data_IF_923825305567
#
_entry.id   IF_923825305567
#
_cell.length_a   1.000
_cell.length_b   1.000
_cell.length_c   1.000
_cell.angle_alpha   90.00
_cell.angle_beta   90.00
_cell.angle_gamma   90.00
#
_symmetry.space_group_name_H-M   'P 1'
#
loop_
_entity.id
_entity.type
_entity.pdbx_description
1 polymer ?
#
# COMPACT_ATOMS: atom_id res chain seq x y z
N UNK A 1 -21.80 4.95 -30.02
CA UNK A 1 -21.57 4.40 -31.21
C UNK A 1 -20.58 5.29 -32.33
N UNK A 2 -21.17 6.25 -32.59
CA UNK A 2 -19.77 6.98 -33.31
C UNK A 2 -18.54 6.70 -32.86
N UNK A 3 -17.93 7.30 -31.61
CA UNK A 3 -16.88 6.87 -31.10
C UNK A 3 -15.85 5.70 -31.00
N UNK A 4 -16.92 4.73 -31.37
CA UNK A 4 -16.56 3.30 -31.14
C UNK A 4 -16.05 3.35 -32.30
N UNK A 5 -16.63 3.60 -33.95
CA UNK A 5 -16.41 3.52 -35.22
C UNK A 5 -15.18 4.00 -35.33
N UNK A 6 -14.56 5.27 -34.66
CA UNK A 6 -13.37 6.48 -34.46
C UNK A 6 -11.80 5.31 -34.04
N UNK A 7 -12.30 5.05 -32.85
CA UNK A 7 -11.49 4.13 -32.05
C UNK A 7 -11.02 2.45 -33.13
N UNK A 8 -11.99 1.76 -33.51
CA UNK A 8 -11.92 0.87 -34.75
C UNK A 8 -11.09 1.44 -35.58
N UNK A 9 -11.24 2.61 -36.52
CA UNK A 9 -10.69 3.01 -37.48
C UNK A 9 -8.79 3.44 -36.97
N UNK A 10 -8.80 3.59 -36.25
CA UNK A 10 -7.51 3.85 -35.38
C UNK A 10 -6.71 2.84 -34.84
N UNK A 11 -7.10 1.34 -34.89
CA UNK A 11 -6.04 0.26 -33.73
C UNK A 11 -6.63 0.63 -33.13
N UNK A 12 -7.53 1.67 -32.37
CA UNK A 12 -7.18 1.82 -30.96
C UNK A 12 -8.43 0.32 -30.29
N UNK A 13 -8.80 -0.39 -30.88
CA UNK A 13 -9.88 -1.66 -30.21
C UNK A 13 -9.15 -2.90 -30.77
N UNK A 14 -8.14 -2.81 -31.57
CA UNK A 14 -7.61 -4.23 -31.76
C UNK A 14 -6.19 -4.51 -31.44
N UNK A 15 -6.16 -5.34 -30.29
CA UNK A 15 -5.15 -5.67 -29.13
C UNK A 15 -4.93 -6.79 -29.19
N UNK A 16 -3.55 -7.71 -28.97
CA UNK A 16 -3.57 -8.99 -28.35
C UNK A 16 -4.27 -9.47 -27.05
N UNK A 17 -3.87 -10.68 -26.78
CA UNK A 17 -4.54 -10.85 -25.84
C UNK A 17 -3.51 -11.05 -24.63
N UNK A 18 -3.55 -10.07 -23.49
CA UNK A 18 -3.04 -10.82 -22.36
C UNK A 18 -3.48 -11.45 -21.54
N UNK A 19 -2.96 -12.72 -20.51
CA UNK A 19 -3.09 -13.82 -19.34
C UNK A 19 -3.93 -12.72 -18.74
N UNK A 20 -4.96 -12.45 -18.38
CA UNK A 20 -5.61 -11.92 -16.87
C UNK A 20 -6.34 -10.32 -17.33
N UNK A 21 -6.30 -10.31 -18.64
CA UNK A 21 -6.30 -8.80 -19.04
C UNK A 21 -7.62 -9.02 -20.03
N UNK A 22 -8.57 -8.42 -19.90
CA UNK A 22 -10.00 -8.56 -21.05
C UNK A 22 -9.47 -7.05 -21.62
N UNK A 23 -9.77 -7.31 -23.37
CA UNK A 23 -9.06 -6.34 -24.56
C UNK A 23 -10.15 -5.39 -24.45
N UNK A 24 -11.17 -5.59 -23.58
CA UNK A 24 -12.58 -4.71 -23.11
C UNK A 24 -11.90 -3.49 -21.93
N UNK A 25 -10.92 -4.05 -21.65
CA UNK A 25 -10.20 -2.64 -20.20
C UNK A 25 -8.96 -1.80 -20.91
N UNK A 26 -8.21 -2.66 -22.03
CA UNK A 26 -7.40 -2.12 -22.54
C UNK A 26 -7.63 -1.08 -23.10
N UNK A 27 -8.82 -1.31 -23.84
CA UNK A 27 -9.43 -0.55 -25.17
C UNK A 27 -10.35 0.62 -24.83
N UNK A 28 -10.72 0.50 -23.59
CA UNK A 28 -11.27 1.71 -22.80
C UNK A 28 -10.02 2.90 -22.68
N UNK A 29 -9.09 3.12 -22.73
CA UNK A 29 -8.33 4.32 -23.03
C UNK A 29 -8.56 5.19 -23.84
N UNK A 30 -8.82 6.11 -23.25
CA UNK A 30 -9.05 7.84 -24.04
C UNK A 30 -8.01 8.23 -24.66
N UNK A 31 -6.88 7.66 -23.93
CA UNK A 31 -5.18 8.64 -24.72
C UNK A 31 -5.67 10.06 -23.84
N UNK A 32 -6.16 10.04 -23.07
CA UNK A 32 -6.12 11.69 -22.52
C UNK A 32 -4.93 12.47 -22.04
N UNK A 33 -4.19 11.19 -21.19
CA UNK A 33 -2.44 11.49 -20.54
C UNK A 33 -2.74 11.62 -19.38
N UNK A 34 -3.56 12.12 -18.68
CA UNK A 34 -4.19 12.41 -17.12
C UNK A 34 -3.31 11.53 -16.26
N UNK A 35 -2.78 10.29 -16.61
CA UNK A 35 -2.36 8.92 -15.75
C UNK A 35 -0.92 9.25 -15.82
N UNK A 36 -0.42 10.21 -16.77
CA UNK A 36 1.17 10.65 -16.74
C UNK A 36 1.48 11.71 -16.14
N UNK A 37 0.23 12.74 -16.00
CA UNK A 37 0.77 13.82 -15.49
C UNK A 37 -0.01 13.50 -13.51
N UNK A 38 -0.55 12.59 -13.43
CA UNK A 38 -0.63 12.22 -11.75
C UNK A 38 0.34 11.72 -11.67
N UNK A 39 1.60 10.90 -12.28
CA UNK A 39 2.57 9.84 -12.25
C UNK A 39 3.95 10.87 -11.39
N UNK A 40 3.59 10.79 -10.13
CA UNK A 40 4.95 11.38 -9.03
C UNK A 40 6.64 11.25 -9.67
N UNK A 41 7.02 9.93 -10.54
CA UNK A 41 8.04 9.60 -11.10
C UNK A 41 8.37 10.87 -12.44
N UNK A 42 7.29 11.47 -12.56
CA UNK A 42 7.25 12.44 -13.73
C UNK A 42 7.61 13.50 -13.03
N UNK A 43 7.12 13.92 -12.17
CA UNK A 43 6.80 15.88 -11.74
C UNK A 43 8.45 15.53 -10.38
N UNK A 44 8.56 14.53 -9.79
CA UNK A 44 9.32 14.78 -8.67
C UNK A 44 10.71 14.46 -9.03
N UNK A 45 10.44 12.79 -9.75
CA UNK A 45 12.03 12.61 -9.82
C UNK A 45 12.55 13.13 -11.70
N UNK A 46 11.89 13.43 -12.26
CA UNK A 46 12.18 13.74 -13.71
C UNK A 46 12.87 12.59 -14.66
N UNK A 47 11.89 11.31 -13.45
CA UNK A 47 12.52 10.46 -14.95
C UNK A 47 10.96 10.31 -16.13
N UNK A 48 12.23 10.64 -17.20
CA UNK A 48 11.44 10.70 -18.32
C UNK A 48 11.08 9.20 -19.12
N UNK A 49 9.54 9.66 -18.63
CA UNK A 49 8.83 8.32 -18.27
C UNK A 49 7.94 8.31 -19.76
N UNK A 50 8.64 8.55 -20.91
CA UNK A 50 7.99 8.88 -22.55
C UNK A 50 7.76 7.12 -22.69
N UNK A 51 8.15 6.31 -21.66
CA UNK A 51 7.50 4.75 -22.08
C UNK A 51 6.28 4.67 -21.07
N UNK A 52 5.83 5.55 -20.41
CA UNK A 52 4.85 5.44 -19.47
C UNK A 52 3.39 6.18 -20.21
N UNK A 53 4.00 7.04 -21.35
CA UNK A 53 2.86 7.61 -22.08
C UNK A 53 2.05 6.79 -22.78
N UNK A 54 3.39 5.57 -23.24
CA UNK A 54 2.24 4.56 -24.76
C UNK A 54 1.89 3.77 -23.82
N UNK A 55 2.09 3.45 -22.31
CA UNK A 55 2.19 2.15 -21.51
C UNK A 55 0.91 1.74 -22.22
N UNK A 56 -0.67 1.85 -22.42
CA UNK A 56 -1.72 0.92 -22.79
C UNK A 56 -1.19 0.71 -24.40
N UNK A 57 -0.83 1.87 -25.22
CA UNK A 57 -0.52 1.30 -26.30
C UNK A 57 0.28 0.46 -26.36
N UNK A 58 1.45 0.08 -25.65
CA UNK A 58 2.29 -0.67 -25.86
C UNK A 58 1.62 -1.98 -25.25
N UNK A 59 1.21 -1.71 -24.80
CA UNK A 59 0.61 -3.31 -23.49
C UNK A 59 -0.44 -3.54 -24.99
N UNK A 60 -1.35 -3.47 -25.54
CA UNK A 60 -1.82 -3.73 -26.62
C UNK A 60 -1.50 -4.34 -28.02
N UNK A 61 -0.23 -4.40 -28.35
CA UNK A 61 0.42 -4.69 -29.05
C UNK A 61 1.76 -5.95 -28.28
N UNK A 62 1.67 -5.91 -26.94
CA UNK A 62 2.65 -6.91 -26.78
C UNK A 62 4.40 -6.57 -26.52
N UNK A 63 4.20 -5.24 -27.05
CA UNK A 63 5.48 -4.26 -26.80
C UNK A 63 6.56 -3.74 -25.78
N UNK A 64 5.39 -4.15 -24.45
CA UNK A 64 6.06 -3.77 -22.94
C UNK A 64 7.23 -4.55 -22.65
N UNK A 65 8.42 -4.12 -22.67
CA UNK A 65 9.75 -4.24 -22.01
C UNK A 65 9.32 -4.19 -20.01
N UNK A 66 10.17 -5.40 -19.05
CA UNK A 66 10.18 -5.48 -18.22
C UNK A 66 10.67 -3.61 -17.46
N UNK A 67 11.29 -2.93 -18.14
CA UNK A 67 11.44 -2.21 -17.91
C UNK A 67 10.46 -1.08 -17.43
N UNK A 68 9.35 -1.03 -17.93
CA UNK A 68 8.11 0.02 -18.09
C UNK A 68 6.81 -0.58 -16.88
N UNK A 69 7.00 -2.08 -16.95
CA UNK A 69 6.11 -2.64 -16.20
C UNK A 69 6.66 -2.59 -14.62
N UNK A 70 8.29 -2.91 -14.59
CA UNK A 70 8.36 -2.37 -13.33
C UNK A 70 9.09 -0.92 -12.45
N UNK A 71 8.96 0.04 -13.44
CA UNK A 71 9.48 1.29 -13.03
C UNK A 71 7.97 1.77 -12.70
N UNK A 72 7.74 1.91 -11.57
CA UNK A 72 6.53 2.02 -10.90
C UNK A 72 6.25 2.04 -9.60
N UNK A 73 5.75 2.84 -8.62
CA UNK A 73 5.31 2.53 -6.92
C UNK A 73 4.53 1.46 -6.90
N UNK A 74 3.42 1.67 -7.86
CA UNK A 74 2.22 0.76 -7.48
C UNK A 74 1.26 1.81 -6.65
N UNK A 75 1.64 3.12 -6.90
CA UNK A 75 0.53 4.42 -5.57
C UNK A 75 -0.68 4.17 -5.95
N UNK A 76 -1.05 4.07 -7.28
CA UNK A 76 -2.13 4.04 -7.28
C UNK A 76 -2.73 5.42 -8.05
N UNK A 77 -2.14 6.48 -8.17
CA UNK A 77 -2.95 8.09 -8.36
C UNK A 77 -3.17 8.29 -10.00
N UNK A 78 -2.39 7.16 -10.47
CA UNK A 78 -2.89 7.00 -11.61
C UNK A 78 -4.22 6.23 -12.35
N UNK A 79 -4.36 5.18 -11.37
CA UNK A 79 -5.73 4.65 -11.56
C UNK A 79 -7.12 5.49 -10.97
N UNK A 80 -6.74 6.30 -10.01
CA UNK A 80 -7.42 7.15 -9.27
C UNK A 80 -7.64 8.20 -10.16
N UNK A 81 -6.85 8.99 -10.68
CA UNK A 81 -6.87 9.57 -11.71
C UNK A 81 -7.77 9.54 -13.50
N UNK A 82 -7.74 8.12 -13.44
CA UNK A 82 -8.35 8.21 -14.73
C UNK A 82 -9.95 7.95 -14.82
N UNK A 83 -10.62 8.94 -16.07
CA UNK A 83 -11.31 9.33 -16.04
C UNK A 83 -12.38 8.65 -16.72
N UNK A 84 -12.12 7.00 -17.01
CA UNK A 84 -12.48 5.76 -17.87
C UNK A 84 -12.11 4.80 -16.72
N UNK A 85 -11.75 4.90 -15.87
CA UNK A 85 -12.01 3.97 -14.61
C UNK A 85 -10.81 2.75 -14.79
N UNK A 86 -9.73 2.86 -15.47
CA UNK A 86 -8.63 1.92 -15.83
C UNK A 86 -8.14 1.55 -14.46
N UNK A 87 -7.53 0.27 -14.39
CA UNK A 87 -7.02 -0.27 -12.81
C UNK A 87 -5.42 -0.12 -13.64
N UNK A 88 -5.15 1.10 -13.63
CA UNK A 88 -3.79 0.76 -14.29
C UNK A 88 -2.71 0.09 -13.37
N UNK A 89 -3.05 0.35 -12.13
CA UNK A 89 -1.98 0.02 -10.95
C UNK A 89 -2.04 -1.86 -11.02
N UNK A 90 -2.91 -2.35 -11.29
CA UNK A 90 -3.32 -3.65 -11.41
C UNK A 90 -2.62 -4.28 -12.81
N UNK A 91 -3.18 -3.39 -13.75
CA UNK A 91 -2.48 -3.89 -15.13
C UNK A 91 -0.54 -3.82 -14.62
N UNK A 92 -0.48 -2.76 -14.83
CA UNK A 92 0.98 -3.02 -14.16
C UNK A 92 1.85 -4.22 -13.78
N UNK A 93 0.80 -4.53 -12.48
CA UNK A 93 1.26 -5.59 -11.49
C UNK A 93 0.88 -6.94 -12.65
N UNK A 94 -0.07 -6.69 -12.90
CA UNK A 94 -0.26 -8.25 -14.14
C UNK A 94 1.07 -8.67 -15.03
N UNK A 95 1.57 -7.90 -15.70
CA UNK A 95 2.50 -7.36 -16.59
C UNK A 95 3.71 -7.87 -15.89
N UNK A 96 4.27 -7.50 -14.70
CA UNK A 96 5.24 -8.40 -13.63
C UNK A 96 5.17 -9.55 -13.04
N UNK A 97 5.76 -10.70 -14.08
CA UNK A 97 6.11 -12.10 -14.04
C UNK A 97 7.27 -12.63 -13.85
N UNK A 98 7.48 -13.39 -12.79
CA UNK A 98 8.85 -13.82 -12.85
C UNK A 98 8.59 -15.16 -12.34
N UNK A 99 9.57 -15.91 -12.50
CA UNK A 99 9.54 -17.35 -12.34
C UNK A 99 10.66 -17.47 -11.20
N UNK A 100 12.10 -16.98 -11.10
CA UNK A 100 12.93 -17.14 -10.57
C UNK A 100 13.03 -16.35 -9.27
N UNK A 101 13.48 -16.38 -8.21
CA UNK A 101 13.41 -15.42 -6.85
C UNK A 101 15.10 -15.47 -6.94
N UNK A 102 15.61 -14.12 -6.95
CA UNK A 102 16.75 -13.61 -6.53
C UNK A 102 17.25 -13.87 -5.27
N UNK A 103 18.56 -15.03 -5.49
CA UNK A 103 19.35 -15.07 -4.52
C UNK A 103 18.37 -16.57 -3.42
N UNK A 104 19.23 -17.52 -3.04
CA UNK A 104 18.71 -18.61 -2.22
C UNK A 104 18.32 -17.86 -0.89
N UNK A 105 18.90 -16.60 -0.25
CA UNK A 105 18.30 -16.35 1.02
C UNK A 105 16.96 -14.97 0.92
N UNK A 106 17.32 -14.55 -0.19
CA UNK A 106 16.05 -13.02 0.30
C UNK A 106 15.08 -13.40 0.34
N UNK A 107 14.20 -14.34 0.55
CA UNK A 107 12.73 -14.65 1.11
C UNK A 107 12.64 -15.37 2.51
N UNK A 108 13.91 -15.78 2.90
CA UNK A 108 13.89 -17.08 4.11
C UNK A 108 13.07 -16.60 5.02
N UNK A 109 12.94 -15.42 5.16
CA UNK A 109 11.86 -15.24 6.58
C UNK A 109 10.58 -14.94 6.27
N UNK A 110 10.35 -15.29 5.17
CA UNK A 110 8.80 -15.98 4.31
C UNK A 110 8.60 -17.61 4.59
N UNK A 111 9.50 -18.27 4.91
CA UNK A 111 9.71 -19.75 5.40
C UNK A 111 9.58 -19.69 6.72
N UNK A 112 9.62 -19.25 7.49
CA UNK A 112 9.20 -19.12 9.15
C UNK A 112 7.77 -19.76 9.55
N UNK A 113 7.45 -20.97 10.23
CA UNK A 113 6.26 -21.26 10.71
C UNK A 113 6.21 -20.55 12.12
N UNK A 114 5.05 -19.86 12.08
CA UNK A 114 4.32 -19.27 13.66
C UNK A 114 3.81 -20.15 14.66
N UNK A 115 4.00 -20.15 15.81
CA UNK A 115 3.24 -21.18 16.91
C UNK A 115 2.14 -20.87 16.68
N UNK A 116 1.24 -22.16 16.58
CA UNK A 116 -0.04 -22.29 16.27
C UNK A 116 -1.39 -21.80 17.98
N UNK A 117 -1.66 -20.95 17.94
CA UNK A 117 -2.68 -19.87 19.14
C UNK A 117 -4.16 -20.04 18.84
N UNK A 118 -4.53 -20.62 19.82
CA UNK A 118 -6.43 -20.19 19.94
C UNK A 118 -6.30 -18.54 20.43
N UNK A 119 -7.36 -18.22 19.56
CA UNK A 119 -7.34 -16.36 20.37
C UNK A 119 -9.02 -15.97 19.43
N UNK A 120 -9.91 -14.99 20.03
CA UNK A 120 -10.38 -14.27 19.40
C UNK A 120 -9.58 -13.35 18.43
N UNK A 121 -8.61 -12.58 18.68
CA UNK A 121 -8.15 -11.07 18.08
C UNK A 121 -6.73 -11.78 17.77
N UNK A 122 -6.50 -11.81 15.93
CA UNK A 122 -5.04 -11.84 15.97
C UNK A 122 -4.09 -10.50 15.67
N UNK A 123 -3.23 -10.62 16.18
CA UNK A 123 -2.19 -9.05 15.52
C UNK A 123 -1.37 -9.40 14.52
N UNK A 124 -1.36 -9.05 13.62
CA UNK A 124 -0.11 -9.51 12.57
C UNK A 124 0.69 -8.13 12.04
N UNK A 125 1.96 -7.87 12.85
CA UNK A 125 2.57 -6.61 12.56
C UNK A 125 3.12 -6.18 11.39
N UNK A 126 3.68 -7.31 10.54
CA UNK A 126 3.80 -7.53 9.36
C UNK A 126 5.78 -7.16 9.38
N UNK A 127 6.49 -7.37 8.27
CA UNK A 127 8.05 -7.16 8.44
C UNK A 127 8.51 -5.74 8.13
N UNK A 128 7.20 -5.23 7.82
CA UNK A 128 8.11 -3.55 8.01
C UNK A 128 7.82 -2.78 9.02
N UNK A 129 6.65 -3.55 10.10
CA UNK A 129 6.58 -2.89 11.61
C UNK A 129 7.20 -3.28 12.59
N UNK A 130 8.20 -4.65 12.23
CA UNK A 130 9.54 -5.14 12.83
C UNK A 130 10.64 -4.37 12.94
N UNK A 131 10.49 -3.46 11.58
CA UNK A 131 11.52 -2.38 11.19
C UNK A 131 11.36 -0.97 12.19
N UNK A 132 10.17 -0.99 12.82
CA UNK A 132 9.32 -0.01 13.08
C UNK A 132 9.04 0.18 14.44
N UNK A 133 9.71 -0.78 15.62
CA UNK A 133 9.37 -1.00 16.93
C UNK A 133 8.91 -0.34 17.83
N UNK A 134 8.50 0.99 17.92
CA UNK A 134 7.64 1.79 18.15
C UNK A 134 5.98 1.71 17.83
N UNK A 135 5.70 1.16 17.01
CA UNK A 135 4.55 0.64 16.65
C UNK A 135 4.27 -0.42 17.43
N UNK A 136 4.79 -1.60 17.29
CA UNK A 136 4.42 -2.58 17.64
C UNK A 136 4.00 -2.79 19.87
N UNK A 137 5.02 -1.65 20.55
CA UNK A 137 4.96 -1.13 21.43
C UNK A 137 3.52 -0.38 21.69
N UNK A 138 3.32 0.40 20.99
CA UNK A 138 1.96 1.45 20.63
C UNK A 138 1.16 0.40 20.89
N UNK A 139 1.02 -0.59 19.99
CA UNK A 139 -0.13 -1.39 20.16
C UNK A 139 -0.16 -2.71 20.98
N UNK A 140 0.57 -2.85 21.80
CA UNK A 140 0.70 -3.76 22.75
C UNK A 140 0.08 -3.07 23.68
N UNK A 141 0.54 -1.26 24.26
CA UNK A 141 -0.11 -0.88 24.80
C UNK A 141 -1.30 -0.55 25.06
N UNK A 142 -2.11 -0.24 23.11
CA UNK A 142 -3.17 -0.38 23.30
C UNK A 142 -4.41 -1.65 23.52
N UNK A 143 -3.68 -2.84 22.97
CA UNK A 143 -4.37 -4.10 23.54
C UNK A 143 -4.28 -4.72 24.83
N UNK A 144 -3.64 -4.13 26.10
CA UNK A 144 -3.55 -4.01 27.12
C UNK A 144 -4.52 -2.81 27.63
N UNK A 145 -4.83 -2.23 27.41
CA UNK A 145 -5.21 -0.34 28.39
C UNK A 145 -6.84 -1.11 27.63
N UNK A 146 -6.95 -1.79 26.63
CA UNK A 146 -8.30 -2.23 26.33
C UNK A 146 -8.84 -3.69 26.57
N UNK A 147 -7.51 -4.26 27.47
CA UNK A 147 -8.02 -5.80 28.32
C UNK A 147 -8.21 -6.61 26.86
N UNK A 148 -7.84 -6.83 25.93
CA UNK A 148 -7.56 -7.54 25.25
C UNK A 148 -6.67 -8.91 24.77
N UNK A 149 -7.05 -9.46 24.57
CA UNK A 149 -6.55 -10.81 24.56
C UNK A 149 -5.64 -10.93 22.97
N UNK A 150 -4.64 -11.26 22.53
CA UNK A 150 -4.28 -10.68 21.49
C UNK A 150 -3.38 -12.06 21.14
N UNK A 151 -3.29 -12.82 19.80
CA UNK A 151 -2.08 -13.43 19.37
C UNK A 151 -1.99 -12.60 18.53
N UNK A 152 -0.23 -12.09 18.77
CA UNK A 152 0.86 -11.63 18.36
C UNK A 152 1.48 -12.66 17.21
N UNK A 153 0.89 -12.63 16.21
CA UNK A 153 0.71 -13.94 14.88
C UNK A 153 2.38 -13.92 14.59
N UNK A 154 3.13 -12.94 14.68
CA UNK A 154 4.51 -12.55 13.97
C UNK A 154 5.16 -12.10 15.45
N UNK A 155 5.16 -12.29 16.21
CA UNK A 155 5.89 -11.94 17.24
C UNK A 155 7.24 -12.10 17.13
N UNK A 156 7.49 -13.72 17.41
CA UNK A 156 9.11 -13.52 17.15
C UNK A 156 9.66 -14.15 16.02
N UNK A 157 8.95 -13.93 14.88
CA UNK A 157 9.79 -13.50 13.15
C UNK A 157 8.66 -12.90 12.89
N UNK A 158 9.37 -12.42 11.85
CA UNK A 158 8.64 -11.78 10.73
C UNK A 158 7.88 -12.59 9.87
N UNK A 159 6.69 -12.47 9.43
CA UNK A 159 5.94 -13.48 8.96
C UNK A 159 5.69 -12.40 7.67
N UNK A 160 5.52 -13.25 6.19
CA UNK A 160 4.82 -12.23 5.49
C UNK A 160 4.22 -12.57 5.07
N UNK A 161 3.24 -11.58 4.41
CA UNK A 161 1.93 -11.48 3.71
C UNK A 161 1.71 -12.10 2.70
N UNK A 162 3.02 -12.10 1.71
CA UNK A 162 3.01 -12.48 0.33
C UNK A 162 2.80 -11.36 -0.92
N UNK A 163 2.73 -10.02 -0.21
CA UNK A 163 2.19 -9.20 -1.40
C UNK A 163 3.37 -8.61 -1.88
N UNK A 164 4.48 -8.34 -1.27
CA UNK A 164 5.69 -7.78 -2.00
C UNK A 164 5.97 -8.88 -2.72
N UNK A 165 6.14 -10.15 -2.70
CA UNK A 165 6.60 -10.81 -3.75
C UNK A 165 5.03 -11.07 -5.10
N UNK A 166 4.10 -10.88 -4.72
CA UNK A 166 3.21 -10.40 -5.72
C UNK A 166 3.66 -9.49 -6.74
N UNK A 167 3.65 -8.17 -5.83
CA UNK A 167 3.96 -6.72 -6.04
C UNK A 167 5.68 -7.11 -7.37
N UNK A 168 5.96 -7.59 -6.75
CA UNK A 168 7.43 -7.98 -7.62
C UNK A 168 7.28 -8.82 -8.93
N UNK A 169 5.82 -9.79 -9.22
CA UNK A 169 5.79 -10.48 -10.44
C UNK A 169 6.20 -11.98 -9.50
N UNK A 170 6.68 -12.27 -8.06
CA UNK A 170 6.67 -13.97 -7.98
C UNK A 170 5.41 -14.27 -7.22
N UNK A 171 4.45 -14.47 -8.28
CA UNK A 171 3.39 -14.74 -8.37
C UNK A 171 3.10 -16.42 -7.53
N UNK A 172 3.56 -17.16 -8.06
CA UNK A 172 3.46 -18.35 -7.67
C UNK A 172 4.53 -18.23 -5.93
N UNK A 173 5.37 -17.87 -5.68
CA UNK A 173 5.80 -18.08 -4.09
C UNK A 173 4.90 -16.87 -3.14
N UNK A 174 4.40 -15.94 -3.46
CA UNK A 174 3.29 -15.59 -2.92
C UNK A 174 1.77 -16.48 -2.94
N UNK A 175 1.22 -16.41 -3.88
CA UNK A 175 0.56 -18.13 -3.55
C UNK A 175 0.66 -19.18 -2.24
N UNK A 176 1.17 -19.35 -2.50
CA UNK A 176 2.25 -20.55 -1.29
C UNK A 176 2.34 -20.07 -0.09
N UNK A 177 2.77 -18.91 0.19
CA UNK A 177 2.90 -17.63 1.28
C UNK A 177 1.22 -18.05 2.12
N UNK A 178 0.19 -17.11 0.86
CA UNK A 178 -1.00 -16.89 1.34
C UNK A 178 -1.74 -18.27 1.62
N UNK A 179 -1.67 -19.58 1.02
CA UNK A 179 -2.09 -20.79 1.25
C UNK A 179 -1.80 -21.08 2.58
N UNK A 180 -0.56 -21.34 2.77
CA UNK A 180 -0.20 -21.61 4.78
C UNK A 180 -0.43 -20.69 5.68
N UNK A 181 -0.36 -19.30 4.68
CA UNK A 181 -0.86 -18.22 6.20
C UNK A 181 -2.32 -18.19 6.68
N UNK A 182 -3.20 -18.85 5.59
CA UNK A 182 -4.51 -18.90 5.72
C UNK A 182 -5.12 -20.30 6.36
N UNK A 183 -4.19 -21.42 6.39
CA UNK A 183 -5.00 -22.48 7.12
C UNK A 183 -4.20 -21.96 8.83
N UNK A 184 -3.24 -21.41 8.94
CA UNK A 184 -3.01 -21.44 10.37
C UNK A 184 -3.78 -20.21 11.11
N UNK A 185 -4.09 -19.06 10.04
CA UNK A 185 -5.34 -18.16 10.51
C UNK A 185 -6.53 -18.72 10.97
N UNK A 186 -7.05 -19.80 9.81
CA UNK A 186 -8.39 -20.11 10.55
C UNK A 186 -8.46 -21.65 10.80
N UNK A 187 -7.19 -21.80 11.27
CA UNK A 187 -7.13 -23.19 12.89
C UNK A 187 -6.72 -22.18 13.99
N UNK A 188 -7.00 -20.97 14.09
CA UNK A 188 -6.73 -20.31 15.24
C UNK A 188 -7.87 -19.75 16.04
N UNK A 189 -9.12 -20.13 15.23
CA UNK A 189 -10.65 -19.84 15.49
C UNK A 189 -10.58 -18.56 15.82
N UNK A 190 -9.88 -17.56 15.69
CA UNK A 190 -9.80 -15.85 15.41
C UNK A 190 -11.01 -15.57 14.61
N UNK A 191 -11.93 -14.32 14.84
CA UNK A 191 -12.55 -13.15 14.33
C UNK A 191 -12.43 -12.36 14.06
N UNK A 192 -10.97 -11.83 14.36
CA UNK A 192 -11.17 -10.32 13.70
C UNK A 192 -9.14 -11.02 13.85
N UNK A 193 -8.80 -10.01 12.57
CA UNK A 193 -7.56 -9.77 12.33
C UNK A 193 -6.81 -8.03 12.36
N UNK A 194 -6.07 -8.08 12.94
CA UNK A 194 -5.49 -6.34 13.10
C UNK A 194 -4.17 -6.27 12.40
N UNK A 195 -3.86 -5.72 11.81
CA UNK A 195 -2.54 -5.21 10.92
C UNK A 195 -2.14 -3.53 11.02
N UNK A 196 -1.00 -3.50 11.58
CA UNK A 196 -0.52 -2.47 11.41
C UNK A 196 0.24 -1.89 10.17
N UNK A 197 0.07 -2.95 9.29
CA UNK A 197 0.50 -2.61 7.74
C UNK A 197 -0.39 -2.44 6.52
N UNK A 198 -0.73 -1.22 6.27
CA UNK A 198 -1.85 -1.18 5.12
C UNK A 198 -1.42 -1.99 3.99
N UNK A 199 -0.43 -2.36 3.99
CA UNK A 199 0.22 -3.61 2.66
C UNK A 199 -0.21 -4.65 3.02
N UNK A 200 -0.01 -5.18 4.20
CA UNK A 200 -1.05 -6.55 4.63
C UNK A 200 -2.36 -6.33 5.07
N UNK A 201 -2.76 -5.92 5.41
CA UNK A 201 -4.12 -5.72 5.56
C UNK A 201 -4.87 -5.66 4.07
N UNK A 202 -4.07 -4.76 3.15
CA UNK A 202 -4.61 -4.92 1.64
C UNK A 202 -4.69 -6.83 1.20
N UNK A 203 -3.61 -6.78 1.30
CA UNK A 203 -3.42 -8.26 0.98
C UNK A 203 -4.24 -9.54 1.96
N UNK A 204 -4.67 -9.72 2.95
CA UNK A 204 -5.52 -10.40 3.66
C UNK A 204 -6.98 -10.37 3.20
N UNK A 205 -7.35 -8.96 3.07
CA UNK A 205 -8.63 -8.47 2.13
C UNK A 205 -8.88 -9.19 0.89
N UNK A 206 -8.02 -8.88 0.02
CA UNK A 206 -7.88 -9.17 -1.29
C UNK A 206 -7.37 -10.64 -1.89
N UNK A 207 -6.59 -11.29 -0.91
CA UNK A 207 -5.72 -12.55 -1.41
C UNK A 207 -6.20 -13.83 -0.68
N UNK A 208 -6.45 -13.55 1.07
CA UNK A 208 -6.90 -14.46 1.71
C UNK A 208 -8.13 -15.10 1.29
N UNK A 209 -8.37 -16.30 1.56
CA UNK A 209 -9.96 -16.79 1.79
C UNK A 209 -10.32 -16.96 3.30
N UNK A 210 -10.15 -15.85 3.71
CA UNK A 210 -10.56 -15.88 5.30
C UNK A 210 -12.12 -15.42 5.35
N UNK A 211 -12.99 -16.33 6.70
CA UNK A 211 -14.10 -16.09 7.44
C UNK A 211 -14.05 -15.10 8.49
N UNK A 212 -13.25 -13.90 8.50
CA UNK A 212 -12.91 -13.10 9.60
C UNK A 212 -12.94 -11.77 9.15
N UNK A 213 -13.30 -11.06 10.76
CA UNK A 213 -12.65 -9.56 9.89
C UNK A 213 -11.87 -9.20 9.76
N UNK A 214 -10.80 -8.22 9.18
CA UNK A 214 -9.88 -7.52 8.88
C UNK A 214 -9.99 -5.95 8.98
N UNK A 215 -9.39 -5.59 9.86
CA UNK A 215 -9.15 -4.45 10.26
C UNK A 215 -7.62 -3.54 10.21
N UNK A 216 -7.44 -2.74 9.41
CA UNK A 216 -6.27 -1.84 9.67
C UNK A 216 -5.90 -1.03 11.61
N UNK A 217 -5.13 -0.89 11.98
CA UNK A 217 -4.97 -0.37 13.68
C UNK A 217 -5.73 0.81 13.33
N UNK A 218 -5.98 1.33 12.37
CA UNK A 218 -6.71 2.89 12.40
C UNK A 218 -7.94 2.83 12.15
N UNK A 219 -8.44 1.89 11.70
CA UNK A 219 -10.10 1.22 12.20
C UNK A 219 -10.65 0.69 13.40
N UNK A 220 -9.37 -0.48 14.15
CA UNK A 220 -9.61 -0.53 15.19
C UNK A 220 -9.64 -0.22 16.36
N UNK A 221 -8.71 1.08 16.86
CA UNK A 221 -8.13 1.68 17.72
C UNK A 221 -9.43 3.28 17.70
N UNK A 222 -10.18 3.00 15.96
CA UNK A 222 -11.34 3.93 15.88
C UNK A 222 -12.55 3.20 16.67
N UNK A 223 -12.73 2.36 16.49
CA UNK A 223 -13.49 1.06 17.24
C UNK A 223 -13.52 0.99 18.84
N UNK A 224 -12.30 1.12 19.32
CA UNK A 224 -11.88 1.01 20.68
C UNK A 224 -12.56 2.06 21.80
N UNK A 225 -12.34 3.24 20.73
CA UNK A 225 -13.24 4.46 21.11
C UNK A 225 -14.09 4.69 21.50
N UNK A 226 -14.63 4.45 20.11
CA UNK A 226 -16.19 4.38 20.01
C UNK A 226 -17.03 3.81 21.23
N UNK A 227 -16.65 2.34 21.24
CA UNK A 227 -16.90 1.29 22.60
C UNK A 227 -16.10 1.77 23.90
N UNK A 228 -15.53 3.47 23.98
CA UNK A 228 -14.79 3.39 25.21
C UNK A 228 -14.40 2.92 25.76
N UNK A 229 -13.53 1.44 25.26
CA UNK A 229 -13.05 0.71 25.80
C UNK A 229 -11.13 1.07 26.62
N UNK A 230 -10.80 2.31 25.29
CA UNK A 230 -9.74 3.02 25.43
C UNK A 230 -10.09 4.93 25.82
N UNK A 231 -9.29 5.62 26.75
CA UNK A 231 -8.89 6.73 26.60
C UNK A 231 -8.40 7.56 26.56
N UNK A 232 -8.17 8.63 25.35
CA UNK A 232 -6.93 9.48 24.89
C UNK A 232 -6.99 10.71 25.61
N UNK A 233 -5.44 11.05 25.39
CA UNK A 233 -5.37 12.50 26.04
C UNK A 233 -5.03 12.80 25.24
N UNK A 234 -6.19 14.25 24.88
CA UNK A 234 -5.77 15.55 23.61
C UNK A 234 -4.82 16.31 24.17
N UNK A 235 -4.02 16.92 23.30
CA UNK A 235 -2.76 17.56 23.14
C UNK A 235 -3.16 18.93 22.35
N UNK A 236 -2.26 19.72 22.27
CA UNK A 236 -2.25 20.81 21.64
C UNK A 236 -1.40 20.79 20.11
N UNK A 237 -1.33 19.54 20.14
CA UNK A 237 0.06 19.36 18.76
C UNK A 237 -0.44 19.73 17.58
N UNK A 238 0.14 20.42 16.60
CA UNK A 238 -0.47 20.23 15.31
C UNK A 238 0.28 19.27 14.70
N UNK A 239 -0.64 18.07 14.07
CA UNK A 239 -0.41 17.13 13.26
C UNK A 239 -1.09 16.84 11.78
N UNK A 240 0.20 16.92 10.95
CA UNK A 240 0.16 16.87 9.66
C UNK A 240 0.25 15.01 9.35
N UNK A 241 -1.05 14.52 8.62
CA UNK A 241 -1.26 13.78 8.37
C UNK A 241 -0.75 13.03 6.34
N UNK A 242 0.33 12.11 6.42
CA UNK A 242 0.53 11.78 5.31
C UNK A 242 -0.79 10.16 5.03
N UNK A 243 -1.36 10.45 3.81
CA UNK A 243 -2.28 9.11 3.61
C UNK A 243 -1.62 8.06 2.30
N UNK A 244 -1.12 6.85 3.98
CA UNK A 244 -0.20 6.00 3.22
C UNK A 244 -1.17 5.58 1.14
N UNK A 245 -0.61 5.35 0.15
CA UNK A 245 -1.44 4.85 -0.87
C UNK A 245 -1.90 3.28 -0.97
N UNK A 246 -1.74 2.50 0.00
CA UNK A 246 -2.29 1.58 0.34
C UNK A 246 -3.34 1.38 0.85
N UNK A 247 -3.16 2.57 2.11
CA UNK A 247 -4.36 2.63 3.19
C UNK A 247 -5.87 3.38 2.50
N UNK A 248 -5.11 4.75 1.83
CA UNK A 248 -6.29 5.46 1.30
C UNK A 248 -6.62 4.86 -0.32
N UNK A 249 -5.88 4.87 -0.88
CA UNK A 249 -6.06 4.43 -2.37
C UNK A 249 -6.70 3.25 -2.44
N UNK A 250 -5.94 2.71 -2.05
CA UNK A 250 -5.77 0.58 -1.55
C UNK A 250 -7.05 0.19 -1.16
N UNK A 251 -7.31 0.57 -0.17
CA UNK A 251 -8.49 0.33 1.24
C UNK A 251 -9.61 1.35 1.34
N UNK A 252 -9.54 2.42 0.80
CA UNK A 252 -10.13 3.31 0.45
C UNK A 252 -10.55 3.75 2.37
N UNK A 253 -9.62 4.10 3.22
CA UNK A 253 -9.83 4.18 4.35
C UNK A 253 -8.63 5.42 4.73
N UNK A 254 -9.50 6.49 4.70
CA UNK A 254 -9.42 7.82 4.78
C UNK A 254 -9.77 8.52 6.36
N UNK A 255 -10.99 8.52 6.59
CA UNK A 255 -11.35 8.55 7.70
C UNK A 255 -11.57 8.30 9.06
N UNK A 256 -11.07 7.06 9.19
CA UNK A 256 -10.66 6.20 10.23
C UNK A 256 -9.51 6.77 11.15
N UNK A 257 -8.27 6.97 10.34
CA UNK A 257 -7.16 7.88 11.20
C UNK A 257 -7.41 9.15 11.70
N UNK A 258 -8.06 10.22 10.61
CA UNK A 258 -8.36 11.28 10.87
C UNK A 258 -9.29 11.60 11.97
N UNK A 259 -10.30 10.69 12.35
CA UNK A 259 -11.01 10.46 13.52
C UNK A 259 -10.20 10.55 14.44
N UNK A 260 -9.02 9.38 14.93
CA UNK A 260 -8.32 9.14 15.55
C UNK A 260 -7.55 10.02 16.19
N UNK A 261 -6.57 10.84 15.05
CA UNK A 261 -5.63 12.25 15.43
C UNK A 261 -6.48 12.71 15.97
N UNK A 262 -7.66 13.50 15.25
CA UNK A 262 -8.01 15.03 15.64
C UNK A 262 -9.26 14.34 17.55
N UNK A 263 -8.55 13.22 17.87
CA UNK A 263 -8.92 13.62 19.65
C UNK A 263 -7.56 13.24 20.12
N UNK A 264 -6.83 13.28 19.16
CA UNK A 264 -5.12 13.05 20.13
C UNK A 264 -4.63 14.78 19.87
N UNK A 265 -4.78 15.53 18.91
CA UNK A 265 -3.98 16.84 18.47
C UNK A 265 -5.29 17.57 17.38
N UNK A 266 -4.53 18.64 17.15
CA UNK A 266 -5.20 19.22 16.32
C UNK A 266 -4.82 19.44 14.76
N UNK A 267 -5.37 18.73 14.04
CA UNK A 267 -4.77 18.08 12.49
C UNK A 267 -4.90 19.53 11.33
N UNK A 268 -3.75 19.32 10.33
CA UNK A 268 -3.50 20.46 10.01
C UNK A 268 -3.78 19.79 8.30
N UNK A 269 -4.38 20.54 7.48
CA UNK A 269 -4.66 20.18 5.99
C UNK A 269 -3.34 20.14 5.41
N UNK A 270 -3.58 19.40 4.15
CA UNK A 270 -1.75 19.44 3.12
C UNK A 270 -2.78 20.10 2.24
N UNK A 271 -1.70 20.11 0.86
CA UNK A 271 -2.41 20.47 -0.49
C UNK A 271 -2.81 19.19 -1.55
N UNK A 272 -2.31 17.89 -0.78
CA UNK A 272 -2.41 16.45 -1.39
C UNK A 272 -2.53 15.86 -0.19
N UNK A 273 -3.98 15.83 0.13
CA UNK A 273 -4.57 14.84 1.01
C UNK A 273 -5.89 13.74 0.28
N UNK A 274 -5.66 13.00 0.77
CA UNK A 274 -6.48 11.57 0.92
C UNK A 274 -6.08 10.98 -0.34
N UNK A 275 -6.80 11.22 -1.37
CA UNK A 275 -7.34 10.83 -2.99
C UNK A 275 -6.15 10.90 -3.70
N UNK A 276 -5.43 11.96 -3.72
CA UNK A 276 -4.62 13.15 -3.92
C UNK A 276 -3.49 13.22 -3.21
N UNK A 277 -3.36 12.50 -2.44
CA UNK A 277 -1.60 12.12 -1.61
C UNK A 277 -1.04 11.56 -2.33
N UNK A 278 0.44 11.91 -1.89
CA UNK A 278 1.44 11.72 -2.74
C UNK A 278 1.98 10.42 -1.95
N UNK A 279 2.92 9.48 -3.12
CA UNK A 279 3.81 8.42 -2.18
C UNK A 279 5.17 8.90 -1.54
N UNK A 280 5.31 8.23 -0.34
CA UNK A 280 6.50 8.27 0.54
C UNK A 280 7.55 7.96 -0.42
N UNK A 281 7.38 7.46 -1.65
CA UNK A 281 8.67 6.92 -2.65
C UNK A 281 9.34 6.03 -1.83
N UNK A 282 8.88 5.29 -0.99
CA UNK A 282 9.31 3.90 -0.49
C UNK A 282 8.07 2.92 -1.28
N UNK A 283 8.65 1.68 -1.97
CA UNK A 283 7.88 0.23 -2.25
C UNK A 283 8.96 -0.52 -2.15
N UNK A 284 8.25 -1.59 -1.80
CA UNK A 284 8.63 -3.08 -1.44
C UNK A 284 8.65 -3.70 -2.95
N UNK A 285 7.61 -3.72 -3.80
CA UNK A 285 7.39 -3.69 -4.98
C UNK A 285 8.27 -3.29 -5.78
N UNK A 286 9.40 -2.02 -5.98
CA UNK A 286 10.06 -1.24 -7.05
C UNK A 286 11.83 -1.71 -6.47
N UNK A 287 12.12 -2.30 -7.83
CA UNK A 287 14.00 -3.08 -7.32
C UNK A 287 14.36 -2.26 -8.53
N UNK A 288 13.90 -1.17 -9.42
CA UNK A 288 14.51 -0.49 -10.24
C UNK A 288 14.26 0.43 -10.34
N UNK A 289 13.77 1.32 -9.91
CA UNK A 289 13.63 3.08 -9.38
C UNK A 289 15.24 3.07 -8.69
N UNK A 290 15.72 3.93 -9.35
CA UNK A 290 16.80 4.51 -8.55
C UNK A 290 17.09 5.28 -6.92
N UNK A 291 17.90 5.02 -6.50
CA UNK A 291 17.30 5.70 -5.22
C UNK A 291 17.75 6.76 -4.77
N UNK A 292 18.31 7.43 -5.35
CA UNK A 292 18.50 9.14 -5.95
C UNK A 292 16.82 9.78 -6.06
N UNK A 293 16.69 8.91 -6.94
CA UNK A 293 15.17 8.89 -7.49
C UNK A 293 13.87 8.93 -6.46
N UNK A 294 14.18 8.13 -5.55
CA UNK A 294 13.29 7.55 -4.65
C UNK A 294 13.15 8.71 -3.33
N UNK A 295 14.68 9.24 -3.33
CA UNK A 295 15.01 10.28 -2.37
C UNK A 295 14.25 11.41 -2.75
N UNK A 296 14.66 11.57 -3.75
CA UNK A 296 13.78 13.25 -4.17
C UNK A 296 12.02 12.81 -4.53
N UNK A 297 11.72 11.67 -4.38
CA UNK A 297 10.05 11.79 -4.38
C UNK A 297 9.88 11.97 -2.91
N UNK A 298 10.87 11.71 -1.84
CA UNK A 298 10.54 11.46 -0.48
C UNK A 298 10.50 12.77 -0.20
N UNK A 299 11.57 13.63 -0.59
CA UNK A 299 11.82 14.68 -0.28
C UNK A 299 10.71 15.75 -1.00
N UNK A 300 10.50 16.03 -1.64
CA UNK A 300 9.51 16.78 -2.14
C UNK A 300 8.12 16.38 -1.60
N UNK A 301 8.13 15.27 -1.09
CA UNK A 301 6.62 15.01 -0.04
C UNK A 301 6.78 15.87 1.31
N UNK A 302 7.98 15.71 1.88
CA UNK A 302 8.50 16.36 3.00
C UNK A 302 8.51 17.45 2.75
N UNK A 303 8.93 18.38 2.11
CA UNK A 303 8.46 19.69 1.63
C UNK A 303 7.13 19.91 2.11
N UNK A 304 6.28 19.30 1.37
CA UNK A 304 4.96 19.67 1.74
C UNK A 304 4.43 19.55 2.52
N UNK A 305 4.38 18.57 3.38
CA UNK A 305 3.80 17.99 4.53
C UNK A 305 4.45 18.86 5.60
N UNK A 306 5.95 19.48 6.03
CA UNK A 306 6.64 20.57 6.30
C UNK A 306 6.11 21.76 6.22
N UNK A 307 5.65 22.45 5.22
CA UNK A 307 5.10 23.65 4.86
C UNK A 307 4.54 24.29 5.98
N UNK A 308 4.10 23.96 6.97
CA UNK A 308 3.56 25.01 7.83
C UNK A 308 4.02 24.40 9.45
N UNK A 309 5.27 23.95 9.24
CA UNK A 309 5.72 23.16 10.45
C UNK A 309 5.31 22.37 11.89
N UNK A 310 4.45 21.94 11.10
CA UNK A 310 3.93 20.70 12.29
C UNK A 310 4.35 19.86 13.28
N UNK A 311 4.35 20.07 14.23
CA UNK A 311 4.67 19.47 15.68
C UNK A 311 5.07 18.10 15.51
N UNK A 312 4.08 17.58 14.81
CA UNK A 312 4.47 15.78 14.39
C UNK A 312 3.48 15.27 12.72
N UNK A 313 4.42 14.97 11.95
CA UNK A 313 4.03 14.23 11.22
C UNK A 313 3.47 12.97 11.23
N UNK A 314 2.28 12.31 11.06
CA UNK A 314 1.65 10.76 11.06
C UNK A 314 1.60 10.36 10.03
N UNK A 315 1.42 9.21 9.97
CA UNK A 315 1.26 8.62 9.21
C UNK A 315 0.59 6.87 9.19
N UNK A 316 -0.35 6.60 8.87
CA UNK A 316 -0.83 5.06 9.26
C UNK A 316 -0.11 3.96 8.42
N UNK A 317 1.35 4.06 8.29
CA UNK A 317 2.02 3.13 7.44
C UNK A 317 3.45 2.74 8.14
N UNK A 318 4.06 1.43 8.33
CA UNK A 318 5.47 1.49 9.15
C UNK A 318 6.08 1.56 8.00
N UNK A 319 5.95 1.40 6.71
CA UNK A 319 7.08 1.78 5.41
C UNK A 319 6.92 3.31 5.44
N UNK A 320 6.05 3.88 5.13
CA UNK A 320 5.79 5.73 5.11
C UNK A 320 6.69 5.94 6.30
N UNK A 321 6.15 5.78 7.60
CA UNK A 321 6.92 6.04 8.87
C UNK A 321 8.30 5.95 8.62
N UNK A 322 9.12 4.53 8.28
CA UNK A 322 10.71 4.77 8.25
C UNK A 322 11.28 5.41 7.31
N UNK A 323 10.72 5.60 5.57
CA UNK A 323 10.72 6.65 4.82
C UNK A 323 11.01 7.77 5.50
N UNK A 324 10.14 8.36 5.91
CA UNK A 324 10.48 9.53 6.40
C UNK A 324 11.16 10.41 7.45
N UNK A 325 11.19 9.39 8.82
CA UNK A 325 12.09 9.33 9.78
C UNK A 325 13.97 9.72 9.28
N UNK A 326 13.98 8.94 8.27
CA UNK A 326 15.53 9.15 7.49
C UNK A 326 15.93 10.77 7.53
N UNK A 327 14.92 11.62 7.14
CA UNK A 327 15.22 12.70 6.25
C UNK A 327 14.52 14.19 7.19
N UNK A 328 13.68 13.82 7.85
CA UNK A 328 12.60 14.26 8.58
C UNK A 328 13.25 15.23 9.64
N UNK A 329 13.54 16.26 9.77
CA UNK A 329 14.07 16.75 11.40
C UNK A 329 13.14 16.91 12.54
N UNK A 330 12.02 16.82 11.95
CA UNK A 330 10.97 16.84 13.35
C UNK A 330 10.65 15.22 13.38
N UNK A 331 8.76 15.29 14.22
CA UNK A 331 8.72 13.79 14.59
C UNK A 331 8.48 13.21 14.04
N UNK A 332 8.26 12.34 13.37
CA UNK A 332 7.42 10.92 13.23
C UNK A 332 6.78 10.07 13.24
N UNK A 333 5.46 9.90 13.60
CA UNK A 333 4.77 8.70 14.15
C UNK A 333 3.71 8.05 13.48
N UNK A 334 3.42 6.97 14.09
CA UNK A 334 2.26 6.17 13.45
C UNK A 334 0.81 6.44 14.25
#
# INVERSE_FOLDING_TARGET
EVALIFLRKWGATEGEQYSGLTNFEINSCSRCGICIDACQLNFSANINNVQSVYFIRDTRYNKISDLVANNCLLCGRCTEACPVGLELTQIRQQLRTKTEVPGKHYYDYCKVEPTKNKTDVIYFAGCMTHLTPSIILAMKNIFSAANEKVWFMDEEKGICCGRPLRQQGFVQQSKDLVSKNTKLISSSGAKLLVSSCPICCKSFKEEYALDIEIMHHSEYIKMLIDEKRIKLNKSELNIVFHDPCELGRGLNIYKQPRQVLSKVGKLVNTEFDEKDSLCCGGSLANTIIELDSQLKIRDDVLQILAKDNPDVLATACPLCKKTFTRNYKGKVMD
#
